data_IF_017797363163
#
_entry.id   IF_017797363163
#
_cell.length_a   1.000
_cell.length_b   1.000
_cell.length_c   1.000
_cell.angle_alpha   90.00
_cell.angle_beta   90.00
_cell.angle_gamma   90.00
#
_symmetry.space_group_name_H-M   'P 1'
#
loop_
_entity.id
_entity.type
_entity.pdbx_description
1 polymer ?
#
# COMPACT_ATOMS: atom_id res chain seq x y z
N UNK A 1 47.50 -60.84 4.98
CA UNK A 1 48.17 -61.17 6.29
C UNK A 1 48.11 -60.07 6.94
N UNK A 2 47.70 -60.37 8.21
CA UNK A 2 46.59 -59.36 9.10
C UNK A 2 46.15 -60.03 10.03
N UNK A 3 45.83 -60.27 11.05
CA UNK A 3 45.37 -61.60 12.01
C UNK A 3 44.18 -60.78 12.94
N UNK A 4 43.03 -61.62 13.27
CA UNK A 4 42.43 -62.22 14.12
C UNK A 4 42.00 -60.44 15.38
N UNK A 5 40.70 -60.61 15.52
CA UNK A 5 40.20 -61.16 16.78
C UNK A 5 39.07 -60.60 17.15
N UNK A 6 37.77 -61.75 17.48
CA UNK A 6 36.69 -61.76 17.70
C UNK A 6 36.69 -61.29 19.77
N UNK A 7 35.33 -60.89 20.21
CA UNK A 7 34.46 -60.79 21.12
C UNK A 7 33.77 -60.52 20.95
N UNK A 8 32.45 -61.50 21.48
CA UNK A 8 31.00 -61.41 21.54
C UNK A 8 30.76 -61.98 22.75
N UNK A 9 30.70 -61.17 23.95
CA UNK A 9 30.07 -61.37 25.53
C UNK A 9 28.75 -60.82 25.35
N UNK A 10 27.68 -61.64 25.75
CA UNK A 10 27.06 -62.04 26.59
C UNK A 10 26.10 -61.49 27.56
N UNK A 11 25.11 -61.64 27.79
CA UNK A 11 24.16 -61.55 28.74
C UNK A 11 24.06 -60.65 29.70
N UNK A 12 22.90 -59.85 30.13
CA UNK A 12 21.38 -60.36 30.54
C UNK A 12 20.65 -59.56 30.42
N UNK A 13 19.39 -59.62 30.45
CA UNK A 13 18.06 -58.62 30.40
C UNK A 13 17.80 -58.39 32.32
N UNK A 14 17.53 -56.75 32.23
CA UNK A 14 16.79 -56.45 33.34
C UNK A 14 15.75 -55.65 32.97
N UNK A 15 14.68 -55.88 33.42
CA UNK A 15 13.19 -55.61 33.37
C UNK A 15 13.14 -53.92 33.44
N UNK A 16 11.83 -53.35 32.63
CA UNK A 16 11.00 -52.21 33.27
C UNK A 16 11.37 -51.50 34.60
N UNK A 17 12.19 -50.01 33.67
CA UNK A 17 11.68 -48.73 34.05
C UNK A 17 10.89 -47.55 32.99
N UNK A 18 9.82 -47.43 33.47
CA UNK A 18 8.93 -46.22 32.87
C UNK A 18 10.04 -45.15 32.24
N UNK A 19 9.90 -45.01 31.21
CA UNK A 19 10.34 -43.53 29.88
C UNK A 19 9.27 -42.67 29.40
N UNK A 20 9.07 -42.09 29.90
CA UNK A 20 7.90 -40.56 28.89
C UNK A 20 8.28 -40.86 27.78
N UNK A 21 7.87 -40.77 27.22
CA UNK A 21 7.84 -40.71 25.69
C UNK A 21 7.22 -39.38 25.85
N UNK A 22 8.01 -38.38 25.58
CA UNK A 22 7.83 -36.70 25.73
C UNK A 22 7.62 -36.19 23.92
N UNK A 23 6.77 -36.48 23.99
CA UNK A 23 5.76 -36.35 22.40
C UNK A 23 6.23 -34.61 22.06
N UNK A 24 7.16 -33.80 22.00
CA UNK A 24 7.47 -32.60 22.02
C UNK A 24 6.52 -31.95 20.45
N UNK A 25 4.99 -31.83 20.86
CA UNK A 25 4.17 -31.24 20.18
C UNK A 25 4.59 -29.31 19.41
N UNK A 26 5.29 -29.16 18.39
CA UNK A 26 5.31 -28.22 17.91
C UNK A 26 4.49 -27.18 17.23
N UNK A 27 4.10 -26.33 18.46
CA UNK A 27 2.25 -25.66 17.82
C UNK A 27 3.44 -24.56 17.21
N UNK A 28 3.61 -24.69 15.85
CA UNK A 28 3.25 -23.45 15.01
C UNK A 28 2.08 -23.03 14.97
N UNK A 29 2.34 -21.63 15.36
CA UNK A 29 2.01 -20.55 15.88
C UNK A 29 1.28 -19.65 14.33
N UNK A 30 0.75 -20.38 13.60
CA UNK A 30 0.31 -19.78 12.10
C UNK A 30 -0.20 -17.88 12.86
N UNK A 31 0.09 -17.10 12.94
CA UNK A 31 0.11 -15.82 12.88
C UNK A 31 -0.53 -15.28 11.93
N UNK A 32 -1.97 -15.69 11.98
CA UNK A 32 -2.69 -15.39 10.25
C UNK A 32 -2.50 -14.10 10.30
N UNK A 33 -1.83 -13.03 9.18
CA UNK A 33 -1.51 -11.60 9.45
C UNK A 33 -3.05 -11.17 8.58
N UNK A 34 -3.76 -10.60 9.66
CA UNK A 34 -5.12 -10.51 9.40
C UNK A 34 -5.14 -8.87 8.21
N UNK A 35 -5.36 -9.59 7.19
CA UNK A 35 -5.26 -8.43 6.03
C UNK A 35 -6.30 -7.11 6.45
N UNK A 36 -5.63 -6.13 6.46
CA UNK A 36 -5.85 -5.10 7.28
C UNK A 36 -7.17 -4.21 5.98
N UNK A 37 -8.17 -4.27 6.05
CA UNK A 37 -9.32 -4.20 4.86
C UNK A 37 -9.59 -3.00 4.89
N UNK A 38 -8.93 -2.13 3.85
CA UNK A 38 -9.46 -0.42 3.98
C UNK A 38 -10.63 -0.60 3.21
N UNK A 39 -11.74 -0.10 4.17
CA UNK A 39 -12.77 0.69 3.40
C UNK A 39 -12.53 2.15 2.96
N UNK A 40 -13.51 2.01 1.78
CA UNK A 40 -13.41 3.23 0.56
C UNK A 40 -14.75 3.56 0.34
N UNK A 41 -14.96 5.03 1.27
CA UNK A 41 -16.45 5.22 0.07
C UNK A 41 -15.82 6.94 0.01
N UNK A 42 -17.50 7.52 -0.23
CA UNK A 42 -17.45 8.81 -0.13
C UNK A 42 -16.98 9.74 0.70
N UNK A 43 -17.23 9.52 1.56
CA UNK A 43 -17.07 9.90 3.07
C UNK A 43 -14.80 10.04 3.25
N UNK A 44 -14.60 9.29 2.69
CA UNK A 44 -12.91 8.90 2.56
C UNK A 44 -12.47 10.52 1.82
N UNK A 45 -13.31 11.11 0.84
CA UNK A 45 -12.87 12.37 0.11
C UNK A 45 -13.30 13.24 0.63
N UNK A 46 -12.61 13.79 1.99
CA UNK A 46 -13.15 15.62 2.08
C UNK A 46 -12.65 16.37 1.66
N UNK A 47 -12.42 17.32 2.18
CA UNK A 47 -11.92 18.52 1.66
C UNK A 47 -10.14 18.45 1.45
N UNK A 48 -9.57 18.64 0.47
CA UNK A 48 -8.40 17.87 0.17
C UNK A 48 -7.48 19.05 0.67
N UNK A 49 -7.86 20.18 1.19
CA UNK A 49 -6.77 21.25 2.11
C UNK A 49 -6.77 20.53 3.44
N UNK A 50 -7.35 20.01 4.02
CA UNK A 50 -7.37 19.41 5.47
C UNK A 50 -6.08 18.11 5.88
N UNK A 51 -5.26 17.63 4.72
CA UNK A 51 -4.53 16.69 4.99
C UNK A 51 -3.26 17.77 4.66
N UNK A 52 -2.17 16.87 5.37
CA UNK A 52 -1.00 17.14 4.89
C UNK A 52 -0.29 17.39 3.39
N UNK A 53 0.57 18.13 3.22
CA UNK A 53 1.19 18.30 1.34
C UNK A 53 2.22 17.99 2.12
N UNK A 54 2.60 17.51 0.70
CA UNK A 54 4.36 16.92 0.70
C UNK A 54 4.48 17.17 -0.95
N UNK A 55 5.38 18.87 -1.17
CA UNK A 55 5.40 19.41 -2.14
C UNK A 55 4.44 19.38 -2.89
N UNK A 56 3.61 18.88 -3.91
CA UNK A 56 2.15 19.19 -4.76
C UNK A 56 1.13 18.21 -3.95
N UNK A 57 1.35 17.06 -3.17
CA UNK A 57 0.60 15.96 -3.33
C UNK A 57 -0.19 16.09 -2.10
N UNK A 58 -1.45 15.90 -2.01
CA UNK A 58 -2.22 16.04 -0.51
C UNK A 58 -1.90 14.21 -0.09
N UNK A 59 -1.78 14.30 1.32
CA UNK A 59 -1.45 12.75 1.52
C UNK A 59 -2.62 12.57 3.13
N UNK A 60 -2.96 11.67 3.19
CA UNK A 60 -3.99 11.18 4.23
C UNK A 60 -3.34 9.47 4.93
N UNK A 61 -3.06 9.24 5.73
CA UNK A 61 -3.38 8.03 6.67
C UNK A 61 -4.16 8.25 7.92
N UNK A 62 -5.55 6.80 8.08
CA UNK A 62 -5.62 7.08 9.78
C UNK A 62 -4.61 7.26 10.91
N UNK A 63 -3.40 6.14 10.74
CA UNK A 63 -2.78 5.94 11.47
C UNK A 63 -1.41 6.64 11.09
N UNK A 64 -1.40 7.98 12.35
CA UNK A 64 -0.16 8.69 12.09
C UNK A 64 1.02 8.11 11.93
N UNK A 65 1.62 6.86 12.40
CA UNK A 65 2.76 6.19 12.23
C UNK A 65 3.16 6.06 10.56
N UNK A 66 2.12 5.27 10.36
CA UNK A 66 1.85 4.87 8.79
C UNK A 66 1.83 6.30 8.08
N UNK A 67 0.96 7.66 8.24
CA UNK A 67 1.05 8.67 8.07
C UNK A 67 2.46 9.30 7.81
N UNK A 68 3.50 9.14 9.01
CA UNK A 68 4.93 9.74 8.76
C UNK A 68 5.22 8.94 8.10
N UNK A 69 5.15 7.65 7.96
CA UNK A 69 6.02 6.77 6.93
C UNK A 69 5.56 7.12 5.11
N UNK A 70 4.55 7.19 5.03
CA UNK A 70 3.96 7.75 3.94
C UNK A 70 4.43 9.05 3.51
N UNK A 71 4.45 9.82 4.28
CA UNK A 71 5.23 11.25 4.04
C UNK A 71 6.84 11.26 3.98
N UNK A 72 7.54 10.24 4.44
CA UNK A 72 8.46 9.98 4.37
C UNK A 72 9.12 9.78 2.88
N UNK A 73 8.48 8.54 2.28
CA UNK A 73 8.52 7.73 1.21
C UNK A 73 8.58 8.78 -0.08
N UNK A 74 7.41 9.51 0.03
CA UNK A 74 7.24 10.42 -0.95
C UNK A 74 7.86 11.58 -1.03
N UNK A 75 8.60 12.15 0.26
CA UNK A 75 9.02 12.97 0.14
C UNK A 75 10.65 12.74 0.07
N UNK A 76 11.37 11.73 0.52
CA UNK A 76 12.64 11.47 0.17
C UNK A 76 12.53 10.83 -1.53
N UNK A 77 11.52 10.33 -1.75
CA UNK A 77 11.77 9.65 -3.19
C UNK A 77 12.20 8.66 -3.21
N UNK A 78 11.87 7.66 -2.73
CA UNK A 78 12.61 6.43 -2.17
C UNK A 78 12.28 5.11 -3.14
N UNK A 79 13.18 4.53 -4.18
CA UNK A 79 12.60 3.68 -4.93
C UNK A 79 12.58 2.09 -4.13
N UNK A 80 12.13 1.45 -4.97
CA UNK A 80 11.35 -0.23 -4.63
C UNK A 80 11.29 -0.18 -3.30
N UNK A 81 10.16 0.60 -2.73
CA UNK A 81 9.48 1.00 -1.10
C UNK A 81 8.05 1.45 -1.53
N UNK A 82 7.65 0.45 -1.06
CA UNK A 82 5.95 0.33 -0.78
C UNK A 82 5.30 1.49 0.55
N UNK A 83 4.14 1.85 -0.05
CA UNK A 83 3.61 2.86 0.69
C UNK A 83 2.49 1.95 1.52
N UNK A 84 1.80 2.28 2.75
CA UNK A 84 1.78 1.44 4.27
C UNK A 84 -0.36 1.78 3.69
N UNK A 85 -0.42 0.50 3.69
CA UNK A 85 -1.71 -0.03 3.33
C UNK A 85 -2.59 0.94 4.39
N UNK A 86 -3.65 1.71 3.44
CA UNK A 86 -4.74 2.69 4.10
C UNK A 86 -3.71 3.98 3.51
N UNK A 87 -2.85 4.69 3.04
CA UNK A 87 -2.55 5.09 2.41
C UNK A 87 -3.29 5.99 1.32
N UNK A 88 -3.91 7.53 1.51
CA UNK A 88 -4.27 8.17 0.44
C UNK A 88 -3.95 9.31 -0.36
N UNK A 89 -3.83 9.33 -1.17
CA UNK A 89 -3.01 10.68 -2.30
C UNK A 89 -4.02 11.24 -3.09
N UNK A 90 -3.92 12.90 -3.11
CA UNK A 90 -4.64 13.58 -4.59
C UNK A 90 -3.92 14.18 -4.49
N UNK A 91 -3.52 14.85 -5.96
CA UNK A 91 -2.93 15.87 -6.99
C UNK A 91 -3.83 16.98 -6.73
N UNK A 92 -5.29 16.82 -7.18
CA UNK A 92 -6.52 17.23 -7.56
C UNK A 92 -7.48 16.91 -7.03
N UNK A 93 -8.38 17.77 -6.63
CA UNK A 93 -9.76 17.35 -5.95
C UNK A 93 -10.45 16.14 -6.40
N UNK A 94 -10.31 16.02 -8.00
CA UNK A 94 -11.39 14.58 -8.31
C UNK A 94 -10.89 13.46 -8.89
N UNK A 95 -9.47 13.35 -8.51
CA UNK A 95 -8.83 12.33 -8.41
C UNK A 95 -8.12 11.88 -7.09
N UNK A 96 -8.18 10.24 -7.11
CA UNK A 96 -7.12 10.06 -5.95
C UNK A 96 -7.23 8.49 -6.33
N UNK A 97 -6.05 8.11 -5.17
CA UNK A 97 -5.39 6.76 -5.12
C UNK A 97 -5.45 6.33 -3.52
N UNK A 98 -5.45 5.20 -3.62
CA UNK A 98 -5.94 4.63 -2.51
C UNK A 98 -5.17 2.90 -2.32
N UNK A 99 -4.11 3.01 -0.92
CA UNK A 99 -3.11 1.88 -1.25
C UNK A 99 -4.05 0.49 -0.66
N UNK A 100 -4.46 -0.40 -1.47
CA UNK A 100 -4.36 -1.44 -0.40
C UNK A 100 -3.99 -2.86 -0.45
N UNK A 101 -4.27 -3.50 0.05
CA UNK A 101 -3.01 -5.35 -0.38
C UNK A 101 -3.31 -4.78 -1.34
N UNK A 102 -1.59 -5.71 -2.00
CA UNK A 102 -1.06 -6.02 -3.23
C UNK A 102 -1.88 -6.84 -3.98
N UNK A 103 -2.74 -8.14 -3.38
CA UNK A 103 -3.69 -8.93 -3.92
C UNK A 103 -4.83 -8.48 -4.42
N UNK A 104 -5.32 -7.29 -4.27
CA UNK A 104 -6.64 -6.69 -3.84
C UNK A 104 -6.39 -6.09 -5.36
N UNK A 105 -5.30 -5.42 -5.68
CA UNK A 105 -5.33 -4.64 -6.90
C UNK A 105 -3.77 -5.37 -7.30
N UNK A 106 -3.76 -6.25 -8.25
CA UNK A 106 -2.19 -6.92 -8.44
C UNK A 106 -1.66 -6.14 -9.28
N UNK A 107 -2.04 -5.63 -10.51
CA UNK A 107 -1.21 -4.75 -11.29
C UNK A 107 -1.12 -3.32 -11.11
N UNK A 108 -1.49 -2.77 -9.93
CA UNK A 108 -1.16 -1.96 -9.60
C UNK A 108 0.07 -1.76 -8.55
N UNK A 109 0.10 -2.74 -7.42
CA UNK A 109 0.83 -3.35 -6.21
C UNK A 109 0.08 -2.68 -5.40
N UNK A 110 -1.33 -3.02 -5.36
CA UNK A 110 -2.28 -2.50 -4.62
C UNK A 110 -3.14 -0.79 -4.23
N UNK A 111 -2.53 -0.30 -5.37
CA UNK A 111 -3.41 0.94 -6.08
C UNK A 111 -4.79 0.76 -6.42
N UNK A 112 -5.62 1.26 -5.60
CA UNK A 112 -7.39 1.93 -6.40
C UNK A 112 -6.99 3.05 -6.82
N UNK A 113 -7.54 3.37 -8.68
CA UNK A 113 -7.39 4.57 -8.55
C UNK A 113 -9.12 4.91 -8.63
N UNK A 114 -9.41 6.64 -8.74
CA UNK A 114 -10.57 6.94 -8.56
C UNK A 114 -11.23 8.02 -9.59
N UNK A 115 -11.85 8.24 -9.89
CA UNK A 115 -12.52 9.38 -10.24
C UNK A 115 -13.60 9.87 -9.43
N UNK A 116 -13.18 10.96 -8.95
CA UNK A 116 -14.31 11.67 -8.14
C UNK A 116 -14.82 12.87 -8.81
N UNK A 117 -16.48 13.08 -8.48
CA UNK A 117 -17.44 14.56 -8.62
C UNK A 117 -17.18 15.00 -7.41
N UNK A 118 -16.73 16.04 -7.70
CA UNK A 118 -16.68 17.04 -6.10
C UNK A 118 -17.60 17.95 -6.46
N UNK A 119 -18.17 18.72 -5.20
CA UNK A 119 -19.03 19.44 -5.00
C UNK A 119 -19.31 20.30 -3.56
N UNK A 120 -20.31 21.45 -2.92
CA UNK A 120 -19.76 21.93 -2.12
C UNK A 120 -20.88 20.61 -1.19
N UNK A 121 -21.94 20.14 -1.63
CA UNK A 121 -22.25 18.82 -0.63
C UNK A 121 -21.46 17.52 -0.58
N UNK A 122 -20.19 17.25 -1.13
CA UNK A 122 -19.32 16.58 -0.56
C UNK A 122 -18.70 15.53 -2.07
N UNK A 123 -18.40 14.41 -2.26
CA UNK A 123 -17.85 13.46 -3.15
C UNK A 123 -18.76 12.61 -3.80
N UNK A 124 -18.81 12.53 -4.90
CA UNK A 124 -19.37 11.21 -5.49
C UNK A 124 -18.23 10.55 -6.47
N UNK A 125 -18.30 9.22 -6.20
CA UNK A 125 -17.28 8.47 -6.97
C UNK A 125 -18.05 7.99 -8.05
N UNK A 126 -17.47 8.67 -8.89
CA UNK A 126 -17.50 8.55 -10.41
C UNK A 126 -16.71 7.22 -11.51
N UNK A 127 -16.02 7.03 -11.02
CA UNK A 127 -15.26 5.58 -11.46
C UNK A 127 -14.52 5.18 -10.50
N UNK A 128 -14.03 4.29 -10.44
CA UNK A 128 -12.97 3.60 -9.67
C UNK A 128 -12.27 2.08 -9.56
N UNK A 129 -10.84 1.55 -9.76
CA UNK A 129 -10.49 0.55 -9.99
C UNK A 129 -9.05 0.73 -10.54
N UNK A 130 -8.20 -0.67 -11.47
CA UNK A 130 -7.37 -0.33 -11.87
C UNK A 130 -7.20 0.08 -13.39
N UNK A 131 -8.56 0.36 -13.86
CA UNK A 131 -8.70 0.74 -15.00
C UNK A 131 -9.42 1.81 -15.14
N UNK A 132 -9.61 2.69 -14.38
CA UNK A 132 -10.66 3.98 -14.29
C UNK A 132 -9.53 4.80 -15.40
N UNK A 133 -10.25 5.57 -16.25
CA UNK A 133 -9.99 6.43 -17.00
C UNK A 133 -10.00 7.79 -16.94
N UNK A 134 -9.26 8.54 -17.11
CA UNK A 134 -8.70 9.73 -16.52
C UNK A 134 -9.69 10.97 -17.97
N UNK A 135 -10.71 11.48 -17.70
CA UNK A 135 -11.80 12.11 -19.01
C UNK A 135 -11.22 13.03 -19.74
N UNK A 136 -10.18 13.44 -18.82
CA UNK A 136 -9.33 15.19 -19.18
C UNK A 136 -8.27 14.50 -20.46
N UNK A 137 -7.49 13.52 -20.12
CA UNK A 137 -6.65 12.73 -21.04
C UNK A 137 -6.64 11.76 -21.87
N UNK A 138 -8.04 11.27 -21.85
CA UNK A 138 -8.43 10.11 -22.62
C UNK A 138 -7.87 8.72 -22.13
N UNK A 139 -7.27 8.70 -20.92
CA UNK A 139 -6.13 7.51 -21.12
C UNK A 139 -6.45 6.57 -19.77
N UNK A 140 -5.83 5.74 -19.07
CA UNK A 140 -6.14 5.13 -18.02
C UNK A 140 -4.85 5.76 -17.09
N UNK A 141 -5.81 5.88 -15.81
CA UNK A 141 -4.79 6.37 -14.33
C UNK A 141 -3.92 5.52 -14.46
N UNK A 142 -3.64 4.29 -14.49
CA UNK A 142 -2.32 3.11 -14.99
C UNK A 142 -1.21 3.17 -15.75
N UNK A 143 -2.01 3.56 -16.45
CA UNK A 143 -1.28 3.60 -17.73
C UNK A 143 -0.05 4.90 -17.84
N UNK A 144 -0.81 5.98 -17.36
CA UNK A 144 -0.41 7.60 -16.72
C UNK A 144 0.82 6.98 -15.13
N UNK A 145 0.54 6.39 -14.64
CA UNK A 145 1.40 5.93 -13.37
C UNK A 145 2.07 4.49 -13.75
N UNK A 146 1.82 4.17 -14.78
CA UNK A 146 2.82 2.64 -15.18
C UNK A 146 4.41 3.08 -15.16
N UNK A 147 4.70 3.66 -15.75
CA UNK A 147 6.40 4.31 -15.77
C UNK A 147 7.14 4.81 -14.45
N UNK A 148 5.96 4.76 -13.14
CA UNK A 148 6.77 4.98 -11.94
C UNK A 148 6.53 3.82 -11.12
N UNK A 149 6.41 2.30 -11.68
CA UNK A 149 6.17 1.48 -10.68
C UNK A 149 7.14 1.04 -9.64
N UNK A 150 8.23 1.76 -9.91
CA UNK A 150 9.68 1.35 -9.26
C UNK A 150 9.58 2.39 -8.31
N UNK A 151 8.76 3.44 -7.81
CA UNK A 151 8.30 3.81 -6.32
C UNK A 151 6.63 3.84 -6.69
N UNK A 152 6.26 2.53 -6.80
CA UNK A 152 5.31 2.28 -5.78
C UNK A 152 4.08 2.63 -6.80
N UNK A 153 4.34 3.24 -8.09
CA UNK A 153 3.57 3.59 -9.31
C UNK A 153 2.84 5.49 -8.46
N UNK A 154 3.61 5.93 -8.05
CA UNK A 154 3.48 7.17 -7.36
C UNK A 154 3.65 7.82 -8.20
N UNK A 155 3.76 8.74 -9.08
CA UNK A 155 4.17 9.70 -10.30
C UNK A 155 4.87 10.90 -9.35
N UNK A 156 6.11 11.65 -10.09
CA UNK A 156 7.11 12.68 -9.77
C UNK A 156 7.62 13.09 -10.69
N UNK A 157 7.90 14.47 -10.23
CA UNK A 157 9.15 14.55 -11.73
C UNK A 157 10.16 13.62 -11.18
N UNK A 158 10.96 13.14 -12.10
CA UNK A 158 12.09 12.38 -12.80
C UNK A 158 11.53 10.34 -12.22
N UNK A 159 10.41 10.36 -12.06
CA UNK A 159 10.05 8.77 -12.09
C UNK A 159 9.93 8.39 -13.57
N UNK A 160 9.74 9.12 -14.40
CA UNK A 160 9.09 8.80 -15.25
C UNK A 160 7.96 8.72 -16.47
N UNK A 161 7.35 9.26 -15.70
CA UNK A 161 5.78 9.61 -16.00
C UNK A 161 5.40 10.71 -16.56
N UNK A 162 4.74 11.02 -18.03
CA UNK A 162 4.56 12.42 -18.74
C UNK A 162 3.85 13.03 -18.05
N UNK A 163 4.54 14.35 -18.16
CA UNK A 163 3.97 15.48 -17.87
C UNK A 163 2.59 15.76 -17.88
N UNK A 164 2.05 15.95 -16.54
CA UNK A 164 0.97 16.79 -16.79
C UNK A 164 0.20 17.66 -17.14
N UNK A 165 -0.52 18.60 -17.95
CA UNK A 165 -0.90 19.51 -18.40
C UNK A 165 -1.13 20.87 -17.89
N UNK A 166 -0.53 20.79 -16.18
CA UNK A 166 -0.78 21.96 -15.48
C UNK A 166 0.35 22.01 -14.82
N UNK A 167 1.03 23.49 -14.30
CA UNK A 167 2.33 23.78 -13.44
C UNK A 167 1.55 23.63 -11.76
N UNK A 168 2.73 23.75 -11.45
CA UNK A 168 2.50 23.38 -9.49
C UNK A 168 1.83 25.03 -9.29
N UNK A 169 2.02 25.89 -9.60
CA UNK A 169 1.01 27.29 -9.37
C UNK A 169 -0.58 26.69 -10.23
N UNK A 170 -0.66 26.06 -11.02
CA UNK A 170 -1.95 25.45 -11.68
C UNK A 170 -2.48 24.72 -10.42
N UNK A 171 -1.25 23.35 -10.40
CA UNK A 171 -2.07 22.72 -9.16
C UNK A 171 -2.64 23.41 -7.90
N UNK A 172 -1.97 23.72 -7.48
CA UNK A 172 -1.99 24.39 -6.02
C UNK A 172 -3.49 25.47 -6.25
N UNK A 173 -3.91 26.24 -7.31
CA UNK A 173 -4.69 26.64 -7.72
C UNK A 173 -6.06 25.85 -7.72
N UNK A 174 -5.94 24.68 -7.98
CA UNK A 174 -7.16 23.72 -8.19
C UNK A 174 -7.41 23.15 -6.71
N UNK A 175 -6.32 22.69 -6.50
CA UNK A 175 -6.63 22.09 -4.99
C UNK A 175 -7.47 23.48 -4.02
N UNK A 176 -7.16 24.81 -4.30
CA UNK A 176 -7.78 25.84 -3.18
C UNK A 176 -8.95 26.59 -4.15
N UNK A 177 -9.61 25.60 -4.95
CA UNK A 177 -10.20 25.97 -5.62
C UNK A 177 -11.47 24.55 -5.40
N UNK A 178 -11.17 23.38 -4.33
CA UNK A 178 -11.81 22.31 -3.87
C UNK A 178 -13.45 22.72 -3.41
N UNK A 179 -14.51 22.68 -4.17
CA UNK A 179 -15.63 23.00 -3.60
C UNK A 179 -16.11 22.41 -2.21
N UNK A 180 -15.39 21.62 -1.74
CA UNK A 180 -15.13 21.14 -0.29
C UNK A 180 -14.89 21.39 1.00
N UNK A 181 -14.03 22.62 0.31
CA UNK A 181 -12.88 22.75 1.47
C UNK A 181 -13.88 24.42 1.66
N UNK A 182 -14.51 24.75 2.66
CA UNK A 182 -14.67 26.22 3.38
C UNK A 182 -13.96 26.90 3.62
N UNK A 183 -14.08 28.42 3.04
CA UNK A 183 -13.24 29.14 2.85
C UNK A 183 -13.49 30.00 4.68
N UNK A 184 -12.83 29.13 5.86
CA UNK A 184 -12.75 30.28 6.49
C UNK A 184 -12.42 31.58 6.73
#
# INVERSE_FOLDING_TARGET
MGNFISLLCQFTSYVCKRGVLAVGLVFCLVYGVSAQEVTVSEHTFGCILDWPKVRNTRIKHDDPEKLKEAKRILRDSVPETEYPVGTILQLVPHEAMVKHSHDKFPKTNGWEFFFLEVSKEGTKIADRGDNVVNVSQGVTCLSCHQPAARFDFVCEKGHGCAPIPFDDQKIASIQQADPRCTKN
#
